data_IF_502204064396
#
_entry.id   IF_502204064396
#
_cell.length_a   1.000
_cell.length_b   1.000
_cell.length_c   1.000
_cell.angle_alpha   90.00
_cell.angle_beta   90.00
_cell.angle_gamma   90.00
#
_symmetry.space_group_name_H-M   'P 1'
#
loop_
_entity.id
_entity.type
_entity.pdbx_description
1 polymer ?
#
# COMPACT_ATOMS: atom_id res chain seq x y z
N UNK A 1 -3.54 11.52 5.62
CA UNK A 1 -2.07 12.26 4.27
C UNK A 1 -2.58 13.88 4.86
N UNK A 2 -1.41 14.36 4.53
CA UNK A 2 -1.29 16.25 4.38
C UNK A 2 -1.02 16.54 3.19
N UNK A 3 -1.09 15.75 2.44
CA UNK A 3 -0.57 16.43 0.75
C UNK A 3 -1.38 17.51 0.21
N UNK A 4 -2.50 17.81 0.61
CA UNK A 4 -3.37 19.08 0.33
C UNK A 4 -3.42 20.44 1.46
N UNK A 5 -2.10 20.13 2.11
CA UNK A 5 -1.80 21.17 3.48
C UNK A 5 -0.58 21.97 3.04
N UNK A 6 -0.13 23.03 2.41
CA UNK A 6 0.87 23.91 2.23
C UNK A 6 1.84 24.04 3.81
N UNK A 7 2.30 23.03 3.86
CA UNK A 7 3.02 22.82 5.31
C UNK A 7 4.30 23.93 5.58
N UNK A 8 4.93 24.70 4.51
CA UNK A 8 5.45 25.45 4.35
C UNK A 8 5.08 26.66 4.48
N UNK A 9 4.32 27.06 4.18
CA UNK A 9 3.54 27.85 4.34
C UNK A 9 3.08 28.23 5.89
N UNK A 10 1.92 27.09 6.27
CA UNK A 10 1.85 26.76 7.35
C UNK A 10 2.54 27.22 8.48
N UNK A 11 4.17 26.70 8.53
CA UNK A 11 5.18 26.60 9.19
C UNK A 11 5.47 28.21 9.47
N UNK A 12 5.20 28.96 8.13
CA UNK A 12 5.93 30.40 8.08
C UNK A 12 4.85 31.40 8.98
N UNK A 13 3.56 31.12 9.24
CA UNK A 13 2.12 31.61 9.33
C UNK A 13 2.61 31.13 11.08
N UNK A 14 3.36 30.13 11.50
CA UNK A 14 3.07 29.56 12.96
C UNK A 14 1.86 29.03 13.04
N UNK A 15 1.03 28.15 11.88
CA UNK A 15 -0.01 27.49 12.10
C UNK A 15 0.46 26.31 12.14
N UNK A 16 0.07 25.10 13.42
CA UNK A 16 0.22 24.21 13.69
C UNK A 16 -0.57 23.25 12.52
N UNK A 17 -0.14 22.38 12.05
CA UNK A 17 -0.83 21.72 11.13
C UNK A 17 -0.88 19.67 12.00
N UNK A 18 -1.54 19.22 11.88
CA UNK A 18 -1.35 18.51 12.71
C UNK A 18 -1.95 16.65 11.53
N UNK A 19 -1.89 15.61 11.67
CA UNK A 19 -2.27 14.54 10.64
C UNK A 19 -2.73 13.45 12.05
N UNK A 20 -4.21 12.58 11.54
CA UNK A 20 -4.37 11.63 11.74
C UNK A 20 -3.78 10.09 11.88
N UNK A 21 -2.65 10.04 11.93
CA UNK A 21 -2.20 8.90 11.71
C UNK A 21 -2.75 7.15 11.80
N UNK A 22 -2.55 6.60 11.43
CA UNK A 22 -3.41 5.24 11.67
C UNK A 22 -4.70 5.39 11.51
N UNK A 23 -5.66 6.15 11.26
CA UNK A 23 -7.39 5.66 11.76
C UNK A 23 -7.84 5.35 10.77
N UNK A 24 -7.60 5.15 9.61
CA UNK A 24 -8.09 4.66 8.30
C UNK A 24 -7.40 3.40 7.45
N UNK A 25 -6.15 2.92 8.85
CA UNK A 25 -5.35 2.09 7.88
C UNK A 25 -5.68 0.71 7.79
N UNK A 26 -6.67 0.07 8.70
CA UNK A 26 -7.98 -0.84 8.62
C UNK A 26 -8.21 -1.06 7.60
N UNK A 27 -9.07 -0.30 6.96
CA UNK A 27 -10.06 -0.15 6.04
C UNK A 27 -9.08 -0.30 4.66
N UNK A 28 -7.77 0.33 4.66
CA UNK A 28 -7.31 -0.01 3.44
C UNK A 28 -6.58 -1.36 3.37
N UNK A 29 -6.71 -1.75 4.54
CA UNK A 29 -5.78 -2.94 4.86
C UNK A 29 -6.82 -3.98 4.23
N UNK A 30 -8.40 -3.98 4.65
CA UNK A 30 -9.54 -4.41 4.01
C UNK A 30 -9.79 -4.72 2.62
N UNK A 31 -8.78 -3.37 1.91
CA UNK A 31 -9.31 -3.27 0.62
C UNK A 31 -8.35 -3.94 -0.31
N UNK A 32 -7.01 -4.08 0.35
CA UNK A 32 -6.07 -4.70 -0.60
C UNK A 32 -6.41 -6.57 -0.37
N UNK A 33 -7.34 -6.98 0.61
CA UNK A 33 -7.97 -8.07 0.58
C UNK A 33 -9.21 -8.84 -0.35
N UNK A 34 -9.77 -7.44 -0.26
CA UNK A 34 -10.85 -7.65 -1.41
C UNK A 34 -10.16 -7.49 -2.59
N UNK A 35 -9.15 -7.06 -2.83
CA UNK A 35 -8.53 -6.53 -4.73
C UNK A 35 -7.79 -8.01 -4.37
N UNK A 36 -6.80 -8.57 -3.49
CA UNK A 36 -6.33 -9.92 -4.10
C UNK A 36 -7.16 -10.83 -3.92
N UNK A 37 -8.45 -11.18 -3.57
CA UNK A 37 -9.14 -11.89 -3.69
C UNK A 37 -9.86 -12.06 -5.13
N UNK A 38 -10.03 -10.96 -5.72
CA UNK A 38 -10.61 -10.85 -6.91
C UNK A 38 -9.33 -10.96 -7.96
N UNK A 39 -8.47 -10.80 -7.75
CA UNK A 39 -7.32 -10.62 -8.92
C UNK A 39 -6.98 -12.47 -8.53
N UNK A 40 -6.98 -13.28 -7.53
CA UNK A 40 -6.55 -14.55 -7.52
C UNK A 40 -7.96 -15.27 -8.18
N UNK A 41 -8.86 -14.82 -8.21
CA UNK A 41 -9.96 -15.38 -8.51
C UNK A 41 -10.50 -15.08 -10.57
N UNK A 42 -9.69 -14.84 -10.95
CA UNK A 42 -9.39 -13.89 -12.41
C UNK A 42 -10.71 -13.19 -12.42
N UNK A 43 -10.82 -12.13 -11.41
CA UNK A 43 -11.41 -11.07 -11.42
C UNK A 43 -12.97 -11.28 -11.63
N UNK A 44 -13.28 -12.52 -11.30
CA UNK A 44 -14.56 -13.30 -11.21
C UNK A 44 -15.22 -13.23 -12.46
N UNK A 45 -14.62 -13.80 -13.90
CA UNK A 45 -14.47 -13.94 -15.00
C UNK A 45 -14.91 -15.27 -15.45
N UNK A 46 -15.51 -16.23 -14.48
CA UNK A 46 -15.97 -17.26 -14.95
C UNK A 46 -14.79 -18.80 -15.30
N UNK A 47 -13.80 -18.53 -15.18
CA UNK A 47 -12.38 -19.06 -15.08
C UNK A 47 -11.93 -19.40 -13.75
N UNK A 48 -11.76 -20.97 -13.63
CA UNK A 48 -10.87 -21.20 -12.25
C UNK A 48 -9.61 -20.46 -12.11
N UNK A 49 -9.53 -19.73 -10.70
CA UNK A 49 -8.84 -18.90 -10.32
C UNK A 49 -7.52 -19.69 -9.23
N UNK A 50 -6.92 -19.27 -8.36
CA UNK A 50 -5.70 -19.55 -7.27
C UNK A 50 -6.67 -19.02 -5.98
N UNK A 51 -5.80 -19.92 -4.33
CA UNK A 51 -6.18 -19.71 -2.93
C UNK A 51 -4.48 -18.26 -2.79
N UNK A 52 -5.17 -17.53 -1.39
CA UNK A 52 -3.98 -16.88 -0.89
C UNK A 52 -3.53 -17.99 -0.08
N UNK A 53 -4.05 -18.84 0.57
CA UNK A 53 -4.03 -19.98 1.69
C UNK A 53 -2.37 -20.84 1.18
N UNK A 54 -1.58 -20.29 2.24
CA UNK A 54 0.29 -21.00 1.76
C UNK A 54 0.83 -19.67 0.73
N UNK A 55 0.28 -18.52 0.02
CA UNK A 55 1.25 -17.64 -1.07
C UNK A 55 2.16 -17.19 -0.10
N UNK A 56 3.27 -16.42 -0.37
CA UNK A 56 4.02 -15.42 0.06
C UNK A 56 3.28 -14.47 -0.43
N UNK A 57 3.12 -13.30 0.60
CA UNK A 57 3.20 -12.18 0.85
C UNK A 57 3.81 -10.98 1.23
N UNK A 58 4.64 -10.82 0.11
CA UNK A 58 5.35 -9.25 0.76
C UNK A 58 5.11 -7.94 0.84
N UNK A 59 5.03 -7.17 1.75
CA UNK A 59 4.71 -5.86 2.35
C UNK A 59 5.63 -5.01 2.26
N UNK A 60 5.83 -3.80 1.11
CA UNK A 60 6.81 -3.04 1.09
C UNK A 60 6.64 -1.80 1.83
N UNK A 61 7.30 -1.44 3.11
CA UNK A 61 6.60 -0.67 4.19
C UNK A 61 5.70 -1.04 5.27
N UNK A 62 6.34 -1.54 6.64
CA UNK A 62 5.53 -1.70 7.52
C UNK A 62 5.28 -1.03 8.44
N UNK A 63 4.35 0.48 8.50
CA UNK A 63 4.23 1.35 8.91
C UNK A 63 2.96 0.90 9.55
N UNK A 64 1.45 2.04 9.65
CA UNK A 64 0.08 1.05 10.00
C UNK A 64 -0.49 0.36 9.26
N UNK A 65 -0.63 0.60 7.87
CA UNK A 65 -1.24 -0.03 6.51
C UNK A 65 -0.36 -1.48 6.52
N UNK A 66 0.29 -1.29 6.57
CA UNK A 66 1.64 -3.00 6.57
C UNK A 66 1.64 -4.00 7.40
N UNK A 67 1.39 -2.99 8.44
CA UNK A 67 0.91 -3.85 9.62
C UNK A 67 -0.41 -4.71 9.96
N UNK A 68 -1.02 -4.06 9.51
CA UNK A 68 -3.06 -4.26 9.63
C UNK A 68 -3.26 -4.92 8.04
N UNK A 69 -2.33 -5.35 6.91
CA UNK A 69 -1.98 -6.30 5.96
C UNK A 69 -1.63 -7.50 6.58
N UNK A 70 -0.63 -7.28 7.43
CA UNK A 70 0.11 -8.79 7.64
C UNK A 70 -0.97 -9.45 9.21
N UNK A 71 -2.11 -8.57 10.11
CA UNK A 71 -2.62 -9.45 10.43
C UNK A 71 -3.72 -9.77 9.83
N UNK A 72 -4.39 -9.51 8.78
CA UNK A 72 -5.34 -10.13 7.77
C UNK A 72 -5.05 -11.31 6.78
N UNK A 73 -3.93 -11.15 6.59
CA UNK A 73 -2.67 -12.00 5.65
C UNK A 73 -2.55 -13.36 6.63
N UNK A 74 -2.07 -13.28 7.65
CA UNK A 74 -2.67 -14.25 8.43
C UNK A 74 -3.63 -14.75 8.45
N UNK A 75 -4.48 -14.38 8.64
CA UNK A 75 -6.05 -14.84 9.31
C UNK A 75 -6.42 -15.45 7.75
N UNK A 76 -5.76 -15.30 6.24
CA UNK A 76 -6.13 -16.21 5.31
C UNK A 76 -4.99 -17.53 5.14
N UNK A 77 -4.02 -17.59 6.14
CA UNK A 77 -3.32 -18.89 5.93
C UNK A 77 -2.15 -18.24 5.11
N UNK A 78 -1.43 -17.14 5.37
CA UNK A 78 -0.13 -16.41 4.04
C UNK A 78 0.88 -16.42 4.79
N UNK A 79 2.08 -16.79 4.17
CA UNK A 79 3.12 -16.37 4.68
C UNK A 79 3.62 -14.98 4.40
N UNK A 80 3.78 -14.60 5.51
CA UNK A 80 3.89 -12.89 5.73
C UNK A 80 5.66 -12.91 6.02
N UNK A 81 6.22 -11.64 4.62
CA UNK A 81 7.73 -10.92 4.74
C UNK A 81 7.26 -9.55 4.42
N UNK A 82 7.63 -8.92 5.32
CA UNK A 82 8.39 -7.38 4.91
C UNK A 82 10.14 -6.92 4.94
N UNK A 83 9.59 -5.78 4.17
CA UNK A 83 10.66 -4.65 4.04
C UNK A 83 10.43 -3.72 4.77
N UNK A 84 11.28 -2.59 5.15
CA UNK A 84 10.64 -1.47 5.48
C UNK A 84 12.09 -1.08 5.68
N UNK A 85 12.40 0.24 5.00
CA UNK A 85 13.58 1.31 5.24
C UNK A 85 14.05 1.72 6.76
N UNK A 86 12.65 2.20 7.36
CA UNK A 86 13.00 2.83 8.83
C UNK A 86 12.20 2.02 10.24
N UNK A 87 11.72 0.33 9.88
CA UNK A 87 11.19 -0.25 10.89
C UNK A 87 12.42 -0.97 10.90
N UNK A 88 12.46 -1.45 12.23
CA UNK A 88 14.55 -2.36 12.27
C UNK A 88 13.27 -3.76 12.14
N UNK A 89 14.39 -4.69 11.35
CA UNK A 89 14.00 -6.29 11.44
C UNK A 89 13.50 -6.86 12.94
N UNK A 90 13.86 -6.63 13.76
CA UNK A 90 13.54 -7.52 15.12
C UNK A 90 11.80 -7.17 15.57
N UNK A 91 11.45 -5.40 15.33
CA UNK A 91 10.03 -5.38 15.29
C UNK A 91 9.36 -6.01 14.14
N UNK A 92 9.85 -5.82 13.39
CA UNK A 92 9.00 -6.81 12.29
C UNK A 92 8.47 -8.36 13.12
N UNK A 93 10.05 -8.90 13.12
CA UNK A 93 9.54 -10.61 13.10
C UNK A 93 8.90 -10.47 14.95
N UNK A 94 9.19 -9.87 15.87
CA UNK A 94 8.36 -9.81 16.97
C UNK A 94 6.91 -10.16 16.58
N UNK A 95 6.48 -9.79 15.77
CA UNK A 95 5.14 -9.61 15.16
C UNK A 95 4.95 -11.16 14.40
N UNK A 96 5.59 -12.02 14.46
CA UNK A 96 5.40 -12.95 13.70
C UNK A 96 5.22 -12.83 12.09
N UNK A 97 6.07 -11.75 11.71
CA UNK A 97 6.47 -12.09 10.13
C UNK A 97 7.84 -11.55 9.81
N UNK A 98 8.45 -12.32 8.94
CA UNK A 98 9.86 -12.50 8.18
C UNK A 98 10.27 -11.08 7.83
N UNK A 99 11.23 -10.70 8.15
CA UNK A 99 12.37 -9.43 8.05
C UNK A 99 13.19 -10.00 6.96
N UNK A 100 12.76 -9.12 5.84
CA UNK A 100 13.65 -9.17 4.93
C UNK A 100 14.96 -8.15 5.01
N UNK A 101 16.14 -8.19 3.91
CA UNK A 101 17.23 -7.36 3.94
C UNK A 101 17.11 -6.27 3.42
N UNK A 102 16.31 -6.34 2.06
CA UNK A 102 16.08 -5.49 0.94
C UNK A 102 14.72 -5.66 0.14
N UNK A 103 14.47 -4.48 -0.61
CA UNK A 103 13.32 -4.79 -1.56
C UNK A 103 13.75 -5.70 -2.61
N UNK A 104 14.76 -6.01 -3.33
CA UNK A 104 14.96 -7.07 -4.42
C UNK A 104 14.34 -8.31 -3.83
N UNK A 105 14.76 -8.90 -2.45
CA UNK A 105 14.62 -10.06 -1.88
C UNK A 105 13.43 -10.32 -1.21
N UNK A 106 12.53 -9.24 -1.10
CA UNK A 106 10.64 -9.39 -0.91
C UNK A 106 10.30 -9.16 -2.30
N UNK A 107 10.66 -8.70 -3.23
CA UNK A 107 10.02 -8.98 -5.01
C UNK A 107 10.74 -10.58 -5.36
N UNK A 108 11.93 -11.02 -4.87
CA UNK A 108 12.23 -12.44 -5.66
C UNK A 108 11.62 -13.92 -4.78
N UNK A 109 11.19 -13.04 -3.52
CA UNK A 109 10.76 -14.22 -3.04
C UNK A 109 9.30 -14.06 -2.80
N UNK A 110 8.80 -13.37 -2.94
CA UNK A 110 6.94 -13.24 -2.80
C UNK A 110 6.49 -13.70 -4.15
N UNK A 111 5.19 -14.59 -3.52
CA UNK A 111 3.80 -14.63 -4.75
C UNK A 111 3.43 -13.02 -4.88
N UNK A 112 3.14 -12.74 -4.22
CA UNK A 112 2.30 -11.11 -4.15
C UNK A 112 3.50 -10.00 -3.50
N UNK A 113 2.87 -9.08 -3.83
CA UNK A 113 3.84 -7.59 -3.36
C UNK A 113 2.94 -6.87 -3.31
N UNK A 114 2.40 -5.79 -1.87
CA UNK A 114 1.77 -5.03 -1.69
C UNK A 114 2.71 -3.90 -1.08
N UNK A 115 1.77 -2.58 -1.67
CA UNK A 115 2.97 -1.46 -1.85
C UNK A 115 2.27 -0.54 -0.72
N UNK A 116 3.20 -0.23 0.09
CA UNK A 116 2.81 0.83 1.44
C UNK A 116 3.85 1.74 1.72
N UNK A 117 4.48 2.27 1.01
CA UNK A 117 5.71 2.88 0.86
C UNK A 117 4.91 4.60 0.46
N UNK A 118 5.07 5.77 1.13
CA UNK A 118 4.84 7.16 1.07
C UNK A 118 5.42 7.52 -0.39
N UNK A 119 4.51 8.52 -1.58
CA UNK A 119 5.72 9.28 -2.53
C UNK A 119 6.07 10.37 -1.95
N UNK A 120 8.39 9.77 -2.00
CA UNK A 120 9.22 10.83 -1.35
C UNK A 120 10.31 11.22 -2.92
N UNK A 121 11.10 11.96 -2.22
CA UNK A 121 11.87 11.52 -4.00
C UNK A 121 12.64 10.47 -4.06
N UNK A 122 13.15 9.84 -3.16
CA UNK A 122 13.76 8.33 -3.22
C UNK A 122 12.44 7.67 -3.68
N UNK A 123 11.35 7.39 -3.65
CA UNK A 123 10.19 5.92 -3.77
C UNK A 123 9.67 6.62 -4.87
N UNK A 124 9.54 7.50 -5.62
CA UNK A 124 9.22 8.31 -6.98
C UNK A 124 9.34 7.53 -7.95
N UNK A 125 9.34 6.70 -8.36
CA UNK A 125 9.09 5.83 -9.62
C UNK A 125 10.52 4.51 -9.49
N UNK A 126 10.53 4.43 -8.28
CA UNK A 126 10.69 3.64 -7.58
C UNK A 126 10.63 1.79 -7.79
N UNK A 127 9.47 1.58 -8.29
CA UNK A 127 9.00 0.29 -8.10
C UNK A 127 8.92 0.39 -10.27
N UNK A 128 9.47 0.05 -10.61
CA UNK A 128 10.35 -0.33 -11.76
C UNK A 128 10.66 -1.58 -12.47
N UNK A 129 10.87 -1.23 -13.98
CA UNK A 129 11.04 -2.64 -14.40
C UNK A 129 12.10 -3.59 -13.93
N UNK A 130 13.33 -3.27 -13.46
CA UNK A 130 13.75 -4.14 -12.53
C UNK A 130 13.57 -4.74 -11.61
N UNK A 131 13.05 -3.93 -10.62
CA UNK A 131 12.53 -4.61 -9.53
C UNK A 131 11.22 -5.50 -9.81
N UNK A 132 9.84 -4.71 -10.21
CA UNK A 132 9.33 -6.02 -10.23
C UNK A 132 9.20 -6.91 -11.62
N UNK A 133 10.25 -6.97 -12.24
CA UNK A 133 10.89 -7.93 -12.98
C UNK A 133 11.13 -9.31 -12.20
N UNK A 134 11.66 -9.14 -11.33
CA UNK A 134 12.22 -10.19 -10.24
C UNK A 134 10.94 -10.66 -9.66
N UNK A 135 9.65 -10.28 -9.66
CA UNK A 135 8.36 -11.19 -9.24
C UNK A 135 8.58 -12.50 -10.06
N UNK A 136 8.12 -13.58 -9.08
CA UNK A 136 7.85 -14.94 -9.38
C UNK A 136 7.02 -14.99 -10.47
N UNK A 137 6.95 -16.04 -11.10
CA UNK A 137 5.86 -16.45 -12.08
C UNK A 137 4.67 -16.16 -11.71
N UNK A 138 3.60 -15.27 -12.28
CA UNK A 138 2.19 -15.38 -11.87
C UNK A 138 2.09 -14.28 -10.80
N UNK A 139 2.80 -13.67 -10.53
CA UNK A 139 2.75 -12.28 -9.47
C UNK A 139 2.14 -11.58 -9.34
N UNK A 140 1.63 -11.25 -8.42
CA UNK A 140 0.53 -9.81 -8.26
C UNK A 140 1.27 -8.53 -7.46
N UNK A 141 1.07 -8.08 -8.26
CA UNK A 141 2.03 -6.47 -7.63
C UNK A 141 -0.03 -5.74 -7.39
N UNK A 142 0.32 -5.23 -5.52
CA UNK A 142 -1.00 -4.55 -5.48
C UNK A 142 -0.56 -3.06 -4.95
N UNK A 143 -0.87 -1.85 -5.54
CA UNK A 143 -0.63 -0.67 -4.78
C UNK A 143 -2.19 0.39 -4.24
N UNK A 144 -2.05 0.06 -3.15
CA UNK A 144 -2.88 1.37 -2.39
C UNK A 144 -2.06 2.41 -1.66
N UNK A 145 -1.03 2.54 -2.34
CA UNK A 145 -0.46 3.74 -1.25
C UNK A 145 -0.08 4.74 -2.21
N UNK A 146 0.92 5.34 -3.37
CA UNK A 146 0.62 6.54 -4.45
C UNK A 146 0.74 5.62 -5.78
N UNK A 147 0.35 6.53 -6.65
CA UNK A 147 0.41 6.11 -7.87
C UNK A 147 2.53 6.81 -8.45
N UNK A 148 2.73 7.72 -7.56
CA UNK A 148 3.76 8.20 -7.91
C UNK A 148 5.16 7.19 -7.47
N UNK A 149 4.65 6.17 -6.99
CA UNK A 149 6.02 5.21 -6.52
C UNK A 149 6.27 4.21 -7.92
N UNK A 150 5.31 4.37 -8.73
CA UNK A 150 4.95 3.39 -9.92
C UNK A 150 5.43 4.15 -10.91
N UNK A 151 6.52 3.27 -11.86
CA UNK A 151 7.00 3.73 -13.01
C UNK A 151 6.20 3.11 -14.11
N UNK A 152 4.95 3.84 -14.54
CA UNK A 152 4.04 3.58 -15.46
C UNK A 152 4.14 2.99 -16.48
N UNK A 153 5.36 3.78 -17.21
CA UNK A 153 6.09 3.45 -18.72
C UNK A 153 6.97 2.21 -19.07
N UNK A 154 7.54 2.12 -17.63
CA UNK A 154 8.50 0.38 -17.32
C UNK A 154 7.67 -0.50 -16.94
N UNK A 155 6.51 -0.11 -16.13
CA UNK A 155 5.47 -1.08 -15.74
C UNK A 155 4.27 -1.98 -17.12
N UNK A 156 3.92 -1.05 -17.89
CA UNK A 156 3.49 -1.31 -18.87
C UNK A 156 4.65 -2.28 -19.87
N UNK A 157 5.60 -2.07 -19.91
CA UNK A 157 6.46 -2.41 -20.72
C UNK A 157 6.79 -3.88 -20.37
N UNK A 158 6.89 -3.85 -19.14
CA UNK A 158 7.37 -5.36 -18.12
C UNK A 158 5.79 -6.39 -18.79
N UNK A 159 4.92 -5.40 -18.43
CA UNK A 159 3.35 -6.66 -18.62
C UNK A 159 3.08 -6.55 -20.02
N UNK A 160 3.95 -6.70 -21.04
CA UNK A 160 3.39 -6.59 -21.83
C UNK A 160 4.61 -7.65 -22.74
N UNK A 161 5.67 -7.82 -21.48
CA UNK A 161 6.34 -9.06 -22.07
C UNK A 161 6.22 -10.19 -20.67
N UNK A 162 5.89 -9.54 -19.83
CA UNK A 162 5.19 -10.72 -18.67
C UNK A 162 3.74 -10.87 -18.82
N UNK A 163 3.44 -11.57 -19.62
CA UNK A 163 2.17 -11.88 -19.30
C UNK A 163 1.06 -12.82 -18.72
N UNK A 164 2.31 -13.17 -17.79
CA UNK A 164 1.60 -13.71 -16.44
C UNK A 164 1.43 -12.92 -15.31
N UNK A 165 2.29 -11.78 -15.02
CA UNK A 165 1.91 -10.94 -14.06
C UNK A 165 0.41 -10.38 -13.87
N UNK A 166 0.31 -9.86 -12.66
CA UNK A 166 -0.96 -9.17 -12.81
C UNK A 166 -1.09 -7.89 -11.66
N UNK A 167 -1.54 -6.61 -11.95
CA UNK A 167 -1.40 -5.41 -11.64
C UNK A 167 -2.83 -5.10 -10.96
N UNK A 168 -2.76 -5.00 -9.79
CA UNK A 168 -4.33 -4.12 -8.81
C UNK A 168 -3.99 -3.01 -8.36
N UNK A 169 -4.70 -2.04 -8.48
CA UNK A 169 -4.63 -1.16 -7.36
C UNK A 169 -6.13 -0.24 -7.16
N UNK A 170 -5.63 0.62 -5.96
CA UNK A 170 -6.82 1.44 -5.68
C UNK A 170 -7.05 2.81 -6.10
N UNK A 171 -5.30 3.15 -6.64
CA UNK A 171 -4.81 4.61 -7.34
C UNK A 171 -4.73 4.61 -8.84
N UNK A 172 -6.23 5.00 -9.39
CA UNK A 172 -6.40 5.25 -10.96
C UNK A 172 -4.42 5.89 -11.43
N UNK A 173 -3.85 4.52 -12.45
CA UNK A 173 -2.58 5.44 -12.78
C UNK A 173 -2.93 6.43 -13.89
N UNK A 174 -1.87 7.00 -14.27
CA UNK A 174 -1.93 8.07 -15.19
C UNK A 174 -2.02 7.60 -16.69
N UNK A 175 -1.58 6.59 -16.82
CA UNK A 175 -1.69 5.37 -18.27
C UNK A 175 -2.85 4.38 -17.86
N UNK A 176 -4.07 4.88 -17.15
CA UNK A 176 -4.87 3.83 -16.88
C UNK A 176 -5.47 3.04 -18.46
N UNK A 177 -5.66 3.75 -19.60
CA UNK A 177 -5.83 3.53 -20.79
C UNK A 177 -4.86 2.00 -21.59
N UNK A 178 -3.81 2.78 -21.27
CA UNK A 178 -2.74 1.63 -21.82
C UNK A 178 -2.64 0.16 -20.81
N UNK A 179 -3.05 0.25 -19.46
CA UNK A 179 -3.25 -0.53 -18.58
C UNK A 179 -4.57 -1.47 -18.49
N UNK A 180 -5.41 -0.72 -19.09
CA UNK A 180 -7.07 -1.58 -19.33
C UNK A 180 -6.53 -2.67 -20.85
N UNK A 181 -5.61 -2.13 -21.48
CA UNK A 181 -4.86 -2.85 -22.57
C UNK A 181 -4.58 -4.57 -22.16
N UNK A 182 -4.27 -4.59 -20.88
CA UNK A 182 -4.36 -6.06 -20.39
C UNK A 182 -5.05 -6.40 -19.77
N UNK A 183 -6.17 -6.98 -20.00
CA UNK A 183 -7.57 -7.81 -19.93
C UNK A 183 -7.14 -9.04 -19.29
N UNK A 184 -7.67 -9.25 -17.73
CA UNK A 184 -7.85 -9.80 -16.93
C UNK A 184 -6.46 -10.12 -16.65
N UNK A 185 -5.69 -9.05 -16.15
CA UNK A 185 -4.64 -8.91 -15.81
C UNK A 185 -4.54 -7.58 -14.74
N UNK A 186 -4.98 -6.60 -15.24
CA UNK A 186 -4.85 -5.21 -14.96
C UNK A 186 -6.68 -4.86 -14.09
N UNK A 187 -6.55 -3.88 -13.49
CA UNK A 187 -7.38 -3.53 -12.20
C UNK A 187 -7.34 -2.53 -11.74
N UNK A 188 -7.82 -1.22 -11.69
CA UNK A 188 -8.18 0.12 -11.01
C UNK A 188 -9.43 0.13 -10.36
N UNK A 189 -9.85 0.42 -8.99
CA UNK A 189 -10.77 1.60 -8.60
C UNK A 189 -11.11 2.32 -9.40
N UNK A 190 -12.49 2.95 -9.42
CA UNK A 190 -12.84 4.19 -10.17
C UNK A 190 -12.04 5.53 -9.71
N UNK A 191 -11.95 5.51 -8.32
CA UNK A 191 -11.16 6.41 -7.63
C UNK A 191 -10.57 5.74 -6.31
N UNK A 192 -9.65 6.27 -5.27
CA UNK A 192 -9.28 6.07 -4.28
C UNK A 192 -10.02 5.95 -3.22
N UNK A 193 -10.25 4.52 -2.41
CA UNK A 193 -11.63 4.12 -1.80
C UNK A 193 -10.79 3.50 -0.74
N UNK A 194 -9.62 3.16 -0.56
CA UNK A 194 -8.85 1.94 0.72
C UNK A 194 -9.25 3.07 1.82
N UNK A 195 -9.83 4.58 2.22
CA UNK A 195 -10.02 4.92 3.66
C UNK A 195 -11.70 5.33 3.45
N UNK A 196 -12.45 5.17 2.26
CA UNK A 196 -13.87 5.49 2.18
C UNK A 196 -14.77 4.41 2.65
N UNK A 197 -14.56 4.52 4.45
CA UNK A 197 -15.87 3.57 5.14
C UNK A 197 -15.97 4.97 6.25
N UNK A 198 -16.95 4.37 6.89
CA UNK A 198 -17.87 5.08 7.79
C UNK A 198 -16.96 5.06 8.96
N UNK A 199 -16.32 3.90 9.53
CA UNK A 199 -15.46 4.11 10.64
C UNK A 199 -14.44 4.98 10.51
N UNK A 200 -13.68 4.70 9.51
CA UNK A 200 -12.32 5.46 8.91
C UNK A 200 -12.23 6.91 8.98
N UNK A 201 -13.69 7.33 8.92
CA UNK A 201 -14.04 8.99 8.71
C UNK A 201 -14.49 8.99 10.10
N UNK A 202 -15.42 8.94 10.72
CA UNK A 202 -15.48 8.57 12.41
C UNK A 202 -14.32 8.66 13.42
N UNK A 203 -13.10 7.48 13.15
CA UNK A 203 -12.40 7.45 13.97
C UNK A 203 -11.31 8.48 13.27
N UNK A 204 -11.32 8.93 12.40
CA UNK A 204 -10.51 10.31 12.17
C UNK A 204 -10.99 11.08 12.42
N UNK A 205 -12.27 11.88 12.69
CA UNK A 205 -12.77 13.01 13.18
C UNK A 205 -12.83 12.78 15.06
N UNK A 206 -12.97 11.68 15.50
CA UNK A 206 -12.80 11.47 16.69
C UNK A 206 -11.06 12.01 17.61
N UNK A 207 -10.47 11.57 16.52
CA UNK A 207 -8.92 11.32 16.96
C UNK A 207 -8.75 12.92 16.50
N UNK A 208 -8.92 13.61 15.38
CA UNK A 208 -8.72 15.03 14.95
C UNK A 208 -9.30 15.29 16.42
N UNK A 209 -10.25 15.86 16.67
CA UNK A 209 -11.00 16.55 18.05
C UNK A 209 -10.21 16.00 19.13
N UNK A 210 -9.68 14.81 19.41
CA UNK A 210 -8.84 14.85 21.07
C UNK A 210 -7.66 15.41 20.39
N UNK A 211 -6.40 15.46 19.25
CA UNK A 211 -5.72 16.13 19.16
C UNK A 211 -5.67 17.35 19.42
N UNK A 212 -6.85 18.85 18.58
CA UNK A 212 -6.82 19.32 19.48
C UNK A 212 -7.20 20.11 20.47
N UNK A 213 -7.82 19.22 21.08
CA UNK A 213 -7.88 19.35 22.43
C UNK A 213 -6.72 19.35 23.44
N UNK A 214 -5.72 18.63 23.01
CA UNK A 214 -4.67 18.17 23.83
C UNK A 214 -3.71 19.42 23.27
N UNK A 215 -3.82 19.57 22.22
CA UNK A 215 -2.66 21.16 21.75
C UNK A 215 -3.38 22.11 22.87
N UNK A 216 -4.69 22.65 22.91
CA UNK A 216 -4.48 23.74 23.44
C UNK A 216 -4.76 23.43 24.69
N UNK A 217 -5.25 22.47 25.49
CA UNK A 217 -4.77 22.03 27.41
C UNK A 217 -3.56 21.96 27.87
N UNK A 218 -2.46 21.23 26.95
CA UNK A 218 -1.20 20.43 27.78
C UNK A 218 -0.50 20.34 26.24
N UNK A 219 -0.70 21.65 25.01
CA UNK A 219 0.53 22.11 24.16
C UNK A 219 0.81 20.72 23.42
N UNK A 220 0.96 20.02 23.44
CA UNK A 220 0.60 18.50 22.40
C UNK A 220 0.72 18.75 21.27
N UNK A 221 2.00 18.46 20.66
CA UNK A 221 2.06 18.35 18.81
C UNK A 221 2.57 17.11 18.49
N UNK A 222 2.43 16.08 19.15
CA UNK A 222 3.17 14.87 18.59
C UNK A 222 2.63 14.56 17.41
N UNK A 223 1.31 14.82 16.66
CA UNK A 223 1.07 14.66 15.29
C UNK A 223 1.38 15.89 14.30
N UNK A 224 2.23 16.75 15.00
CA UNK A 224 2.21 17.64 14.03
C UNK A 224 3.33 17.21 12.31
N UNK A 225 3.04 18.24 11.54
CA UNK A 225 3.89 17.53 10.51
C UNK A 225 4.50 18.99 10.01
N UNK A 226 4.41 20.32 10.10
CA UNK A 226 5.89 21.27 10.05
C UNK A 226 6.35 21.76 11.02
#
# INVERSE_FOLDING_TARGET
>A
GYDNVDIAYAKEKNVVVENTPGQNSNAVAELVFGLLVYAVRNFYNGKSGTELLGKKLGILAYGNVGRNVARIAKGFGMEVYAYDAFCPKDVIESTGVHAVDNQDALFEQCDIVSLHIPATPETRQSINYALVGKMKKNGILINTARKEVINEPELIKLMAERTDLKFVTDIKPDADAEFAAFEGRYFSTPKKMGAQTAEANTNAGIAAAKQINAFFADGCTKFRVN
#
